data_IF_422291997736
#
_entry.id   IF_422291997736
#
_cell.length_a   1.000
_cell.length_b   1.000
_cell.length_c   1.000
_cell.angle_alpha   90.00
_cell.angle_beta   90.00
_cell.angle_gamma   90.00
#
_symmetry.space_group_name_H-M   'P 1'
#
loop_
_entity.id
_entity.type
_entity.pdbx_description
1 polymer ?
#
# COMPACT_ATOMS: atom_id res chain seq x y z
N UNK A 1 0.35 27.16 -18.89
CA UNK A 1 0.05 25.47 -19.20
C UNK A 1 0.81 25.24 -17.27
N UNK A 2 -0.22 24.32 -16.73
CA UNK A 2 0.06 24.07 -15.46
C UNK A 2 1.50 23.18 -15.62
N UNK A 3 2.28 23.25 -14.98
CA UNK A 3 3.78 22.23 -14.88
C UNK A 3 2.77 20.44 -14.97
N UNK A 4 3.54 19.60 -15.11
CA UNK A 4 2.46 18.35 -15.41
C UNK A 4 3.02 18.15 -13.50
N UNK A 5 2.02 17.56 -12.93
CA UNK A 5 2.30 17.04 -11.73
C UNK A 5 2.41 15.76 -11.16
N UNK A 6 2.91 14.83 -12.35
CA UNK A 6 3.38 13.53 -12.54
C UNK A 6 4.72 13.58 -12.01
N UNK A 7 5.11 12.54 -10.66
CA UNK A 7 6.03 12.27 -10.56
C UNK A 7 6.68 11.14 -11.19
N UNK A 8 7.92 10.67 -11.21
CA UNK A 8 7.95 9.35 -11.51
C UNK A 8 8.97 8.86 -10.86
N UNK A 9 9.16 7.48 -10.50
CA UNK A 9 10.03 6.33 -9.97
C UNK A 9 10.10 5.12 -10.47
N UNK A 10 11.50 5.10 -11.09
CA UNK A 10 12.19 4.26 -12.02
C UNK A 10 12.21 2.86 -11.28
N UNK A 11 11.67 3.04 -10.56
CA UNK A 11 11.61 1.43 -9.81
C UNK A 11 9.99 0.90 -9.78
N UNK A 12 9.09 2.06 -9.63
CA UNK A 12 7.94 1.57 -9.74
C UNK A 12 7.60 1.20 -11.44
N UNK A 13 8.60 2.00 -12.36
CA UNK A 13 8.62 1.54 -13.51
C UNK A 13 8.66 0.55 -14.40
N UNK A 14 10.40 -0.08 -13.54
CA UNK A 14 10.85 -1.30 -13.34
C UNK A 14 9.70 -2.41 -12.92
N UNK A 15 8.86 -2.64 -12.16
CA UNK A 15 8.25 -3.55 -11.17
C UNK A 15 7.02 -3.74 -11.96
N UNK A 16 6.27 -2.82 -11.95
CA UNK A 16 4.87 -2.42 -12.68
C UNK A 16 4.48 -3.96 -13.73
N UNK A 17 5.23 -4.00 -14.18
CA UNK A 17 4.40 -5.45 -15.68
C UNK A 17 5.14 -6.47 -14.73
N UNK A 18 6.18 -7.00 -14.08
CA UNK A 18 6.05 -8.25 -13.59
C UNK A 18 5.01 -8.37 -12.19
N UNK A 19 4.64 -7.24 -11.81
CA UNK A 19 3.46 -6.91 -10.37
C UNK A 19 2.31 -7.68 -11.18
N UNK A 20 2.09 -6.96 -12.17
CA UNK A 20 0.38 -6.92 -12.95
C UNK A 20 0.42 -8.25 -13.06
N UNK A 21 1.37 -9.31 -13.57
CA UNK A 21 1.41 -10.33 -14.22
C UNK A 21 0.76 -10.93 -12.71
N UNK A 22 1.48 -11.33 -11.42
CA UNK A 22 0.93 -11.25 -10.14
C UNK A 22 -0.29 -11.40 -9.80
N UNK A 23 -0.90 -9.52 -9.98
CA UNK A 23 -2.10 -9.53 -9.73
C UNK A 23 -3.23 -10.09 -10.74
N UNK A 24 -3.42 -10.09 -11.84
CA UNK A 24 -3.81 -10.96 -12.73
C UNK A 24 -3.89 -12.49 -12.25
N UNK A 25 -2.92 -13.28 -12.16
CA UNK A 25 -3.36 -14.55 -11.05
C UNK A 25 -3.81 -14.35 -10.19
N UNK A 26 -3.66 -13.47 -8.97
CA UNK A 26 -4.41 -13.77 -7.99
C UNK A 26 -5.60 -13.18 -7.60
N UNK A 27 -6.34 -12.15 -8.29
CA UNK A 27 -7.57 -11.42 -8.51
C UNK A 27 -8.47 -11.90 -9.57
N UNK A 28 -9.60 -12.13 -9.24
CA UNK A 28 -10.72 -11.88 -10.69
C UNK A 28 -10.56 -10.77 -11.00
N UNK A 29 -11.64 -11.18 -12.48
CA UNK A 29 -11.55 -10.38 -13.29
C UNK A 29 -12.14 -8.68 -12.71
N UNK A 30 -13.14 -9.38 -12.01
CA UNK A 30 -13.65 -7.83 -11.42
C UNK A 30 -13.47 -7.78 -10.12
N UNK A 31 -12.76 -6.75 -9.25
CA UNK A 31 -11.96 -6.58 -8.37
C UNK A 31 -12.09 -4.73 -7.88
N UNK A 32 -12.54 -4.63 -6.75
CA UNK A 32 -12.18 -3.82 -5.44
C UNK A 32 -10.96 -3.54 -4.50
N UNK A 33 -10.35 -3.04 -5.52
CA UNK A 33 -8.98 -2.90 -5.03
C UNK A 33 -7.88 -1.34 -4.26
N UNK A 34 -7.79 -1.10 -3.13
CA UNK A 34 -7.53 -0.41 -2.35
C UNK A 34 -5.99 -0.16 -2.18
N UNK A 35 -5.23 0.84 -2.92
CA UNK A 35 -3.90 0.27 -3.26
C UNK A 35 -3.49 1.74 -1.48
N UNK A 36 -2.77 1.30 -0.76
CA UNK A 36 -1.83 1.89 0.12
C UNK A 36 -0.51 2.20 0.28
N UNK A 37 -0.26 3.55 0.49
CA UNK A 37 0.97 4.75 -0.10
C UNK A 37 1.19 3.98 -1.53
N UNK A 38 0.30 4.99 -2.69
CA UNK A 38 0.41 4.72 -3.85
C UNK A 38 1.56 5.54 -4.29
N UNK A 39 2.27 6.82 -3.71
CA UNK A 39 3.17 7.33 -3.77
C UNK A 39 2.89 8.25 -5.39
N UNK A 40 3.93 8.10 -6.36
CA UNK A 40 4.00 8.40 -7.64
C UNK A 40 2.35 8.11 -8.37
N UNK A 41 2.16 6.70 -8.45
CA UNK A 41 0.61 6.54 -8.94
C UNK A 41 0.62 5.55 -10.06
N UNK A 42 2.36 5.24 -10.31
CA UNK A 42 2.56 4.56 -11.40
C UNK A 42 1.76 3.48 -11.68
N UNK A 43 1.77 2.77 -10.49
CA UNK A 43 1.45 1.47 -10.26
C UNK A 43 -0.54 1.37 -10.42
N UNK A 44 -0.92 2.44 -9.52
CA UNK A 44 -2.52 2.57 -9.89
C UNK A 44 -2.69 2.59 -11.23
N UNK A 45 -1.91 4.12 -11.92
CA UNK A 45 -2.18 3.88 -13.07
C UNK A 45 -2.59 2.48 -14.39
N UNK A 46 -0.95 2.14 -14.39
CA UNK A 46 -0.91 1.18 -14.87
C UNK A 46 -1.71 -0.30 -14.77
N UNK A 47 -1.70 -0.81 -13.44
CA UNK A 47 -3.20 -1.78 -13.60
C UNK A 47 -4.08 -1.33 -13.64
N UNK A 48 -4.48 -0.27 -12.92
CA UNK A 48 -6.56 0.15 -13.59
C UNK A 48 -6.23 0.09 -15.21
N UNK A 49 -5.44 0.41 -15.93
CA UNK A 49 -5.55 0.56 -17.73
C UNK A 49 -5.82 -0.36 -18.11
N UNK A 50 -4.66 -2.03 -17.45
CA UNK A 50 -4.73 -3.23 -17.88
C UNK A 50 -6.06 -4.02 -17.91
N UNK A 51 -6.88 -3.36 -16.34
CA UNK A 51 -7.54 -4.06 -15.99
C UNK A 51 -9.45 -3.41 -15.56
N UNK A 52 -9.56 -3.18 -16.68
CA UNK A 52 -10.90 -2.44 -16.55
C UNK A 52 -11.99 -2.70 -15.38
N UNK A 53 -12.00 -4.28 -15.44
CA UNK A 53 -13.02 -4.57 -14.06
C UNK A 53 -12.69 -4.04 -12.81
N UNK A 54 -11.28 -3.65 -12.94
CA UNK A 54 -10.87 -3.17 -11.37
C UNK A 54 -11.52 -2.25 -11.16
N UNK A 55 -12.28 -1.81 -10.05
CA UNK A 55 -12.39 -0.59 -9.43
C UNK A 55 -11.20 -0.38 -8.10
N UNK A 56 -9.86 0.61 -9.01
CA UNK A 56 -9.09 1.05 -7.81
C UNK A 56 -9.14 2.49 -6.91
N UNK A 57 -8.83 2.36 -5.74
CA UNK A 57 -8.82 3.33 -4.69
C UNK A 57 -7.42 3.34 -4.21
N UNK A 58 -6.50 4.46 -4.61
CA UNK A 58 -4.90 4.93 -4.08
C UNK A 58 -5.79 5.94 -3.32
N UNK A 59 -4.49 5.55 -2.01
CA UNK A 59 -4.35 5.87 -1.28
C UNK A 59 -2.97 6.52 -0.95
N UNK A 60 -2.74 7.80 -0.51
CA UNK A 60 -1.40 8.08 0.15
C UNK A 60 -1.54 8.43 1.86
N UNK A 61 -0.41 8.96 2.73
CA UNK A 61 -0.13 9.59 3.73
C UNK A 61 0.53 10.74 3.81
N UNK A 62 0.97 11.39 2.11
CA UNK A 62 1.21 12.02 1.98
C UNK A 62 0.79 13.05 1.17
N UNK A 63 0.07 14.11 1.59
CA UNK A 63 -0.86 15.03 0.59
C UNK A 63 0.30 15.10 -0.87
N UNK A 64 1.49 15.80 -0.65
CA UNK A 64 1.84 15.83 -1.91
C UNK A 64 1.68 14.78 -3.27
N UNK A 65 1.65 13.77 -2.68
CA UNK A 65 1.61 12.48 -3.69
C UNK A 65 0.13 12.53 -4.18
N UNK A 66 -0.81 12.99 -3.76
CA UNK A 66 -2.13 12.51 -4.04
C UNK A 66 -2.02 13.88 -5.12
N UNK A 67 -1.26 14.90 -5.63
CA UNK A 67 -1.45 15.58 -6.65
C UNK A 67 -0.90 14.94 -8.04
N UNK A 68 0.16 13.53 -7.77
CA UNK A 68 0.73 13.02 -8.66
C UNK A 68 0.11 11.87 -8.98
N UNK A 69 -0.83 11.23 -8.00
CA UNK A 69 -1.80 10.33 -8.14
C UNK A 69 -2.71 10.68 -9.27
N UNK A 70 -3.34 11.81 -9.13
CA UNK A 70 -4.80 11.98 -9.50
C UNK A 70 -3.82 12.32 -11.43
N UNK A 71 -2.76 12.98 -11.33
CA UNK A 71 -2.43 13.23 -12.65
C UNK A 71 -1.83 11.92 -13.54
N UNK A 72 -1.53 11.51 -12.91
CA UNK A 72 -1.27 9.71 -13.92
C UNK A 72 -2.23 8.75 -13.98
N UNK A 73 -3.45 9.14 -12.89
CA UNK A 73 -5.12 8.04 -13.29
C UNK A 73 -5.92 9.01 -14.22
N UNK A 74 -5.50 10.20 -14.24
CA UNK A 74 -6.36 10.80 -15.19
C UNK A 74 -7.17 10.02 -16.28
N UNK A 75 -8.36 10.34 -17.24
CA UNK A 75 -9.15 9.75 -17.91
C UNK A 75 -8.95 8.14 -17.81
N UNK A 76 -9.02 7.47 -16.66
CA UNK A 76 -9.30 6.31 -16.20
C UNK A 76 -10.54 6.16 -15.40
N UNK A 77 -11.55 5.47 -15.87
CA UNK A 77 -12.82 5.59 -15.51
C UNK A 77 -12.93 4.78 -14.23
N UNK A 78 -12.39 3.33 -13.74
CA UNK A 78 -12.15 2.53 -12.77
C UNK A 78 -11.51 2.68 -11.85
N UNK A 79 -10.72 4.48 -11.84
CA UNK A 79 -10.02 4.96 -11.21
C UNK A 79 -10.56 6.13 -9.92
N UNK A 80 -10.61 5.43 -8.54
CA UNK A 80 -11.63 6.43 -7.56
C UNK A 80 -10.33 7.74 -7.40
N UNK A 81 -11.25 8.94 -7.19
CA UNK A 81 -10.20 10.27 -6.54
C UNK A 81 -9.24 9.95 -5.53
N UNK A 82 -8.10 10.10 -5.65
CA UNK A 82 -6.96 9.82 -4.53
C UNK A 82 -7.38 10.15 -2.96
N UNK A 83 -7.09 9.42 -1.62
CA UNK A 83 -7.52 9.78 -1.10
C UNK A 83 -6.46 9.82 -0.12
N UNK A 84 -6.13 10.92 0.95
CA UNK A 84 -5.42 11.05 2.31
C UNK A 84 -5.42 9.29 3.32
N UNK A 85 -4.57 8.48 3.54
CA UNK A 85 -4.62 7.29 4.10
C UNK A 85 -3.51 7.59 5.04
N UNK A 86 -3.29 8.02 6.05
CA UNK A 86 -2.09 8.17 7.09
C UNK A 86 -2.39 6.72 8.31
N UNK A 87 -1.52 5.28 8.21
CA UNK A 87 -2.13 4.34 8.87
C UNK A 87 -1.83 4.61 9.88
N UNK A 88 -0.88 5.43 10.66
CA UNK A 88 -0.62 5.98 12.30
C UNK A 88 -1.51 7.04 12.81
N UNK A 89 -2.27 7.96 11.82
CA UNK A 89 -2.87 8.75 12.43
C UNK A 89 -3.90 8.26 13.88
N UNK A 90 -3.55 8.61 14.75
CA UNK A 90 -4.67 8.44 16.04
C UNK A 90 -6.16 9.13 15.51
N UNK A 91 -7.16 8.17 15.70
CA UNK A 91 -8.40 8.30 15.58
C UNK A 91 -8.67 9.53 16.11
N UNK A 92 -9.56 10.49 15.90
CA UNK A 92 -10.04 11.58 16.62
C UNK A 92 -10.49 11.27 17.58
N UNK A 93 -10.67 12.26 18.85
CA UNK A 93 -11.86 11.63 20.16
C UNK A 93 -13.33 12.24 19.40
N UNK A 94 -14.02 11.39 19.77
CA UNK A 94 -15.55 11.03 19.30
C UNK A 94 -15.71 12.51 19.95
N UNK A 95 -15.93 13.75 19.00
CA UNK A 95 -16.78 15.07 19.73
C UNK A 95 -17.23 15.26 20.33
N UNK A 96 -17.41 15.46 21.91
CA UNK A 96 -18.19 15.74 22.85
C UNK A 96 -19.98 16.51 22.22
N UNK A 97 -21.12 15.37 22.07
CA UNK A 97 -22.28 16.25 21.49
C UNK A 97 -22.84 17.37 21.58
N UNK A 98 -21.76 18.32 22.35
CA UNK A 98 -22.27 19.82 22.69
C UNK A 98 -21.07 20.55 21.64
N UNK A 99 -20.33 20.18 20.88
CA UNK A 99 -19.55 21.53 20.18
C UNK A 99 -20.02 21.90 18.78
N UNK A 100 -20.51 22.49 18.09
CA UNK A 100 -21.14 23.32 16.81
C UNK A 100 -20.21 22.67 15.92
N UNK A 101 -20.26 22.74 14.65
CA UNK A 101 -19.28 22.03 13.77
C UNK A 101 -18.30 23.24 13.80
N UNK A 102 -16.95 23.41 13.84
CA UNK A 102 -16.29 24.68 13.61
C UNK A 102 -16.10 24.01 11.90
N UNK A 103 -16.85 24.40 10.94
CA UNK A 103 -16.08 25.13 9.73
C UNK A 103 -14.98 25.46 9.78
N UNK A 104 -14.02 24.64 9.59
CA UNK A 104 -12.59 25.04 8.34
C UNK A 104 -11.51 23.47 8.92
N UNK A 105 -11.68 22.62 7.52
CA UNK A 105 -10.60 21.57 7.73
C UNK A 105 -10.08 20.56 8.45
N UNK A 106 -10.55 20.49 9.03
CA UNK A 106 -11.11 18.88 9.41
C UNK A 106 -10.29 17.64 8.35
N UNK A 107 -9.12 17.34 8.47
CA UNK A 107 -8.47 16.98 7.30
C UNK A 107 -9.15 15.10 7.38
N UNK A 108 -10.16 15.38 7.54
CA UNK A 108 -11.14 14.10 7.63
C UNK A 108 -10.78 12.40 6.79
N UNK A 109 -10.01 12.64 5.63
CA UNK A 109 -9.72 12.00 5.17
C UNK A 109 -8.82 10.67 5.25
N UNK A 110 -7.81 11.53 5.99
CA UNK A 110 -6.21 10.52 6.96
C UNK A 110 -6.64 9.36 7.64
N UNK A 111 -7.91 8.65 7.56
CA UNK A 111 -8.58 7.47 8.46
C UNK A 111 -9.03 6.43 8.06
N UNK A 112 -8.89 5.37 8.13
CA UNK A 112 -9.48 3.96 7.82
C UNK A 112 -11.09 3.94 7.28
N UNK A 113 -11.79 5.04 8.46
CA UNK A 113 -13.31 4.80 8.51
C UNK A 113 -14.02 5.52 7.12
N UNK A 114 -13.16 6.09 6.36
CA UNK A 114 -13.66 6.19 5.23
C UNK A 114 -13.32 5.34 4.18
N UNK A 115 -12.56 4.11 4.11
CA UNK A 115 -12.11 3.44 3.60
C UNK A 115 -13.42 2.56 3.34
N UNK A 116 -13.88 1.90 2.27
CA UNK A 116 -14.85 0.55 1.93
C UNK A 116 -14.45 -0.56 2.83
N UNK A 117 -15.80 -0.95 3.04
CA UNK A 117 -15.44 -2.83 3.76
C UNK A 117 -15.70 -3.70 2.61
N UNK A 118 -15.24 -4.81 2.69
CA UNK A 118 -15.41 -5.72 1.73
C UNK A 118 -14.91 -5.60 0.47
N UNK A 119 -13.55 -5.18 0.60
CA UNK A 119 -13.03 -5.32 -0.49
C UNK A 119 -11.96 -6.71 -0.87
N UNK A 120 -12.01 -6.86 -1.93
CA UNK A 120 -11.16 -8.32 -2.76
C UNK A 120 -9.90 -7.85 -2.74
N UNK A 121 -9.17 -6.71 -2.57
CA UNK A 121 -7.68 -6.81 -2.20
C UNK A 121 -7.38 -5.19 -1.43
N UNK A 122 -6.48 -5.34 -0.99
CA UNK A 122 -5.53 -4.28 -0.21
C UNK A 122 -4.13 -4.67 -1.01
N UNK A 123 -3.28 -3.62 -1.75
CA UNK A 123 -2.24 -3.74 -2.61
C UNK A 123 -1.19 -2.97 -1.34
N UNK A 124 -0.23 -3.15 -1.35
CA UNK A 124 1.21 -2.50 -0.82
C UNK A 124 2.11 -2.41 -1.19
N UNK A 125 3.06 -1.94 -1.70
CA UNK A 125 4.26 -1.70 -2.15
C UNK A 125 5.39 -1.15 -1.27
N UNK A 126 6.29 -1.66 -1.06
CA UNK A 126 7.33 -0.86 -0.50
C UNK A 126 7.69 -0.37 0.99
N UNK A 127 6.15 0.21 1.26
CA UNK A 127 5.77 1.07 2.44
C UNK A 127 6.74 0.50 3.78
N UNK A 128 6.42 -1.05 4.02
CA UNK A 128 6.50 -1.51 5.05
C UNK A 128 8.43 -1.43 5.63
N UNK A 129 9.17 -1.21 4.36
CA UNK A 129 10.78 -0.64 4.46
C UNK A 129 11.43 0.66 5.13
N UNK A 130 9.99 1.55 4.39
CA UNK A 130 10.33 3.15 4.60
C UNK A 130 9.40 3.78 5.28
N UNK A 131 8.76 3.09 6.29
CA UNK A 131 7.93 3.41 7.29
C UNK A 131 8.70 2.85 8.78
N UNK A 132 7.62 3.61 10.15
CA UNK A 132 8.46 2.46 11.35
C UNK A 132 7.47 1.35 11.68
N UNK A 133 7.99 0.57 12.30
CA UNK A 133 7.39 -1.25 12.45
C UNK A 133 5.87 -0.84 12.62
N UNK A 134 5.66 0.24 13.60
CA UNK A 134 4.37 0.37 13.71
C UNK A 134 2.98 0.59 12.62
N UNK A 135 3.23 0.72 11.37
CA UNK A 135 2.90 0.84 10.41
C UNK A 135 2.95 -0.57 9.65
N UNK A 136 3.09 -1.80 10.04
CA UNK A 136 3.52 -3.18 9.59
C UNK A 136 1.78 -3.58 10.99
N UNK A 137 1.67 -3.31 11.79
CA UNK A 137 0.98 -3.88 12.63
C UNK A 137 -0.43 -2.83 11.98
N UNK A 138 0.16 -1.48 11.52
CA UNK A 138 -1.41 -0.99 11.19
C UNK A 138 -2.46 -1.31 10.12
N UNK A 139 -1.62 -1.70 9.00
CA UNK A 139 -1.56 -1.88 7.86
C UNK A 139 -2.46 -3.71 8.16
N UNK A 140 -1.85 -4.45 9.50
CA UNK A 140 -2.17 -5.66 9.20
C UNK A 140 -3.84 -5.86 9.47
N UNK A 141 -3.54 -4.77 10.77
CA UNK A 141 -5.17 -4.58 11.41
C UNK A 141 -5.96 -4.22 10.70
N UNK A 142 -5.46 -2.81 9.66
CA UNK A 142 -6.46 -1.95 8.80
C UNK A 142 -6.33 -3.55 7.85
N UNK A 143 -6.01 -4.15 7.42
CA UNK A 143 -6.60 -4.97 6.02
C UNK A 143 -7.44 -6.03 6.68
N UNK A 144 -7.50 -6.67 8.18
CA UNK A 144 -8.50 -7.41 8.34
C UNK A 144 -10.16 -7.09 8.81
N UNK A 145 -10.17 -6.19 9.14
CA UNK A 145 -11.24 -4.96 8.92
C UNK A 145 -11.70 -4.73 7.46
N UNK A 146 -11.30 -4.65 6.64
CA UNK A 146 -11.79 -4.23 5.51
C UNK A 146 -11.60 -4.80 4.10
N UNK A 147 -10.82 -6.26 4.43
CA UNK A 147 -11.22 -7.19 3.31
C UNK A 147 -12.35 -7.88 3.72
N UNK A 148 -12.76 -8.50 2.11
CA UNK A 148 -14.17 -9.26 2.45
C UNK A 148 -13.82 -10.40 2.85
N UNK A 149 -14.62 -11.46 2.99
CA UNK A 149 -14.11 -13.06 3.04
C UNK A 149 -13.48 -13.64 1.99
N UNK A 150 -12.14 -14.14 1.90
CA UNK A 150 -11.44 -14.68 1.12
C UNK A 150 -10.57 -13.43 0.44
N UNK A 151 -10.55 -12.11 0.85
CA UNK A 151 -9.75 -11.11 -0.20
C UNK A 151 -8.47 -11.09 0.34
N UNK A 152 -7.59 -10.61 0.09
CA UNK A 152 -6.32 -10.93 -0.25
C UNK A 152 -5.44 -9.52 0.61
N UNK A 153 -4.45 -9.43 0.96
CA UNK A 153 -3.81 -8.30 1.58
C UNK A 153 -2.56 -9.13 0.99
N UNK A 154 -1.75 -7.76 -0.14
CA UNK A 154 -0.95 -8.23 -1.27
C UNK A 154 0.20 -7.26 -1.09
N UNK A 155 1.44 -7.64 -0.31
CA UNK A 155 2.71 -6.94 0.11
C UNK A 155 3.87 -7.06 -1.10
N UNK A 156 4.41 -6.12 -1.18
CA UNK A 156 5.33 -6.46 -1.95
C UNK A 156 6.88 -5.47 -1.75
N UNK A 157 7.77 -6.14 -1.76
CA UNK A 157 9.37 -5.50 -1.40
C UNK A 157 10.22 -6.26 -1.02
N UNK A 158 11.84 -6.35 -0.64
CA UNK A 158 12.90 -6.84 -0.05
C UNK A 158 12.48 -7.40 1.29
N UNK A 159 12.45 -8.76 1.38
CA UNK A 159 11.99 -9.46 2.90
C UNK A 159 13.62 -10.06 3.26
N UNK A 160 13.87 -10.18 3.81
CA UNK A 160 14.93 -11.06 4.64
C UNK A 160 13.90 -12.28 5.24
N UNK A 161 14.66 -13.29 4.51
CA UNK A 161 14.01 -14.87 4.64
C UNK A 161 15.10 -15.80 5.91
N UNK A 162 14.53 -16.15 6.58
CA UNK A 162 15.22 -16.89 7.70
C UNK A 162 16.01 -18.34 7.01
N UNK A 163 17.41 -18.38 7.18
CA UNK A 163 17.95 -19.73 6.14
C UNK A 163 18.35 -19.40 4.77
N UNK A 164 17.78 -17.79 4.02
CA UNK A 164 18.22 -17.53 2.79
C UNK A 164 19.30 -16.71 3.30
N UNK A 165 20.21 -16.62 2.45
CA UNK A 165 21.29 -15.44 2.35
C UNK A 165 20.45 -13.92 1.63
N UNK A 166 20.92 -13.31 2.39
CA UNK A 166 20.16 -11.55 1.65
C UNK A 166 21.21 -11.49 0.71
N UNK A 167 20.74 -10.62 -0.58
CA UNK A 167 21.17 -10.48 -1.46
C UNK A 167 22.45 -9.27 -1.34
N UNK A 168 23.22 -8.83 -1.84
CA UNK A 168 24.39 -7.70 -1.55
C UNK A 168 23.72 -6.49 -1.96
N UNK A 169 22.47 -6.87 -3.00
CA UNK A 169 21.78 -5.25 -3.02
C UNK A 169 20.65 -4.73 -1.86
N UNK A 170 20.31 -6.00 -1.50
CA UNK A 170 19.43 -5.55 -0.20
C UNK A 170 19.87 -4.96 0.90
N UNK A 171 21.49 -5.62 1.29
CA UNK A 171 21.90 -5.36 2.05
C UNK A 171 22.40 -4.18 2.01
N UNK A 172 22.51 -3.17 0.89
CA UNK A 172 23.48 -2.13 0.67
C UNK A 172 21.95 -1.28 0.63
N UNK A 173 20.64 -1.91 0.17
CA UNK A 173 19.32 -0.90 0.31
C UNK A 173 19.06 -0.73 1.96
N UNK A 174 19.16 -1.97 2.87
CA UNK A 174 18.88 -1.83 4.01
C UNK A 174 19.83 -0.57 4.59
N UNK A 175 21.07 -0.54 4.69
CA UNK A 175 22.20 -0.04 5.00
C UNK A 175 21.78 1.91 4.44
N UNK A 176 21.33 2.18 2.79
CA UNK A 176 20.74 3.47 2.78
C UNK A 176 19.35 3.46 3.40
N UNK A 177 18.35 2.74 3.26
CA UNK A 177 17.26 2.74 4.56
C UNK A 177 17.76 3.29 5.90
N UNK A 178 18.39 2.48 6.41
CA UNK A 178 18.90 2.92 8.14
C UNK A 178 19.48 4.49 8.26
N UNK A 179 20.52 4.57 7.26
CA UNK A 179 21.08 6.26 7.22
C UNK A 179 20.41 7.32 7.20
N UNK A 180 19.11 6.94 6.85
CA UNK A 180 17.81 7.85 6.45
C UNK A 180 17.09 7.98 7.37
N UNK A 181 16.70 7.00 7.68
CA UNK A 181 16.04 7.25 9.36
C UNK A 181 16.02 5.18 9.98
N UNK A 182 16.82 5.59 11.23
CA UNK A 182 16.72 4.09 11.61
C UNK A 182 15.46 3.34 11.93
N UNK A 183 14.52 3.77 11.84
CA UNK A 183 13.39 3.03 12.03
C UNK A 183 12.76 2.22 10.96
N UNK A 184 13.28 2.61 9.84
CA UNK A 184 13.66 1.81 8.19
C UNK A 184 14.28 0.68 8.37
N UNK A 185 14.09 0.35 7.32
CA UNK A 185 14.78 -1.01 6.81
C UNK A 185 14.25 -2.24 6.38
N UNK A 186 14.34 -3.32 5.86
CA UNK A 186 14.49 -4.57 5.47
C UNK A 186 13.49 -5.15 6.70
N UNK A 187 12.25 -5.92 6.30
CA UNK A 187 11.41 -6.77 7.35
C UNK A 187 12.21 -8.42 6.58
N UNK A 188 12.21 -8.86 8.13
CA UNK A 188 12.18 -10.21 8.37
C UNK A 188 10.52 -10.32 8.05
N UNK A 189 10.46 -11.79 7.02
CA UNK A 189 9.61 -12.11 6.71
C UNK A 189 8.60 -12.83 8.05
N UNK A 190 9.33 -13.49 8.84
CA UNK A 190 8.98 -14.31 10.00
C UNK A 190 7.77 -13.07 10.51
N UNK A 191 8.51 -11.65 11.14
CA UNK A 191 8.04 -10.84 11.89
C UNK A 191 7.01 -10.48 11.12
N UNK A 192 6.92 -10.12 9.93
CA UNK A 192 5.60 -10.09 9.28
C UNK A 192 4.48 -10.77 9.54
N UNK A 193 4.81 -11.96 9.38
CA UNK A 193 4.13 -13.39 9.01
C UNK A 193 2.70 -13.46 10.27
N UNK A 194 4.16 -13.35 11.16
CA UNK A 194 3.77 -12.95 13.17
C UNK A 194 2.47 -11.33 13.53
N UNK A 195 3.04 -10.76 12.95
CA UNK A 195 2.15 -9.03 12.37
C UNK A 195 0.57 -9.73 12.06
N UNK A 196 0.65 -10.47 10.65
CA UNK A 196 -0.26 -10.97 10.31
C UNK A 196 -1.13 -11.68 10.88
N UNK A 197 -0.76 -12.41 11.70
CA UNK A 197 -0.96 -13.68 12.55
C UNK A 197 -1.95 -13.08 13.87
N UNK A 198 -1.12 -12.40 14.16
CA UNK A 198 -2.13 -11.10 15.43
C UNK A 198 -2.63 -10.55 15.28
N UNK A 199 -3.41 -9.88 13.75
CA UNK A 199 -4.47 -9.45 13.25
C UNK A 199 -5.48 -10.53 12.14
N UNK A 200 -4.81 -11.74 12.65
CA UNK A 200 -6.15 -13.08 12.39
C UNK A 200 -5.81 -12.73 10.46
N UNK A 201 -4.95 -12.92 10.11
CA UNK A 201 -4.66 -12.65 9.23
C UNK A 201 -3.19 -14.39 8.56
N UNK A 202 -3.42 -14.83 7.40
CA UNK A 202 -2.52 -15.88 7.47
C UNK A 202 -1.59 -15.38 6.32
N UNK A 203 -0.09 -16.02 6.32
CA UNK A 203 0.58 -15.75 5.00
C UNK A 203 0.11 -17.11 4.33
N UNK A 204 -0.36 -17.12 3.50
CA UNK A 204 -1.19 -17.89 2.47
C UNK A 204 0.21 -18.43 1.08
N UNK A 205 0.91 -16.80 0.30
CA UNK A 205 1.70 -17.20 -0.47
C UNK A 205 2.92 -16.84 -0.23
N UNK A 206 4.06 -16.74 -0.84
CA UNK A 206 5.40 -16.32 -1.19
C UNK A 206 5.98 -16.21 -2.81
N UNK A 207 5.92 -15.34 -2.96
CA UNK A 207 6.57 -15.07 -5.08
C UNK A 207 7.74 -14.27 -5.00
N UNK A 208 8.40 -15.15 -5.44
CA UNK A 208 9.98 -14.26 -6.09
C UNK A 208 9.87 -13.41 -7.17
N UNK A 209 10.10 -12.12 -6.95
CA UNK A 209 10.36 -11.39 -7.80
C UNK A 209 11.26 -10.92 -8.61
N UNK A 210 12.12 -10.01 -9.51
CA UNK A 210 12.99 -9.68 -10.15
C UNK A 210 13.38 -8.57 -8.88
N UNK A 211 14.72 -8.79 -8.96
CA UNK A 211 15.75 -7.71 -7.78
C UNK A 211 15.65 -8.54 -6.69
N UNK A 212 15.28 -9.69 -6.56
CA UNK A 212 15.10 -10.00 -5.18
C UNK A 212 14.45 -9.33 -4.56
N UNK A 213 13.12 -9.17 -4.98
CA UNK A 213 12.51 -8.90 -4.16
C UNK A 213 11.14 -9.88 -3.83
N UNK A 214 9.87 -10.26 -2.88
CA UNK A 214 8.90 -11.12 -2.92
C UNK A 214 7.71 -10.13 -3.13
N UNK A 215 6.73 -10.77 -3.48
CA UNK A 215 5.29 -10.81 -3.26
C UNK A 215 5.16 -11.90 -1.98
N UNK A 216 4.57 -11.02 -1.05
CA UNK A 216 3.59 -12.10 0.14
C UNK A 216 2.22 -11.61 0.09
N UNK A 217 1.57 -13.01 0.10
CA UNK A 217 -0.28 -12.56 0.21
C UNK A 217 -0.45 -13.55 1.42
N UNK A 218 -1.49 -12.59 2.38
CA UNK A 218 -1.86 -12.75 3.21
C UNK A 218 -3.49 -12.88 3.10
N UNK A 219 -3.85 -14.02 3.62
CA UNK A 219 -5.80 -14.03 3.99
C UNK A 219 -5.88 -14.18 5.14
#
# INVERSE_FOLDING_TARGET
>A
MRPDARAFSPAADRNKDPILQVLLRLLPAQACVLEIAAGTGQHAAHFAAHMPGWTWLPTDGDAAALASIAAWCAGLPNVRPPQRLDLLAARPAPASPSSPPSGKNDDVSAYWHEIPRELDAIWCANLLHIAPWATCDALMQGAARHLAPGGLLITYGPYCVDGEPVAPSNLAFDADLRRRDPAWGLRRLADVADSAARAGLRLVERIAMPANNLVLVFR
#
